data_IF_154094865097
#
_entry.id   IF_154094865097
#
_cell.length_a   1.000
_cell.length_b   1.000
_cell.length_c   1.000
_cell.angle_alpha   90.00
_cell.angle_beta   90.00
_cell.angle_gamma   90.00
#
_symmetry.space_group_name_H-M   'P 1'
#
loop_
_entity.id
_entity.type
_entity.pdbx_description
1 polymer ?
#
# COMPACT_ATOMS: atom_id res chain seq x y z
N UNK A 1 21.45 4.04 5.07
CA UNK A 1 21.26 3.53 3.91
C UNK A 1 21.62 1.79 4.44
N UNK A 2 20.57 0.79 5.10
CA UNK A 2 20.62 -0.66 5.35
C UNK A 2 22.02 -0.98 4.31
N UNK A 3 22.92 -1.59 4.85
CA UNK A 3 23.90 -2.41 3.93
C UNK A 3 23.22 -4.10 3.89
N UNK A 4 21.56 -4.26 3.06
CA UNK A 4 21.11 -5.10 2.44
C UNK A 4 21.40 -5.62 1.20
N UNK A 5 22.29 -6.84 1.11
CA UNK A 5 22.92 -7.61 -0.21
C UNK A 5 21.56 -7.58 -0.85
N UNK A 6 20.57 -7.14 -1.98
CA UNK A 6 19.23 -7.94 -2.50
C UNK A 6 20.09 -9.21 -3.97
N UNK A 7 19.25 -9.66 -3.18
CA UNK A 7 19.16 -11.15 -4.40
C UNK A 7 18.66 -10.70 -5.43
N UNK A 8 19.80 -11.05 -6.70
CA UNK A 8 18.73 -10.76 -8.34
C UNK A 8 17.36 -11.25 -8.14
N UNK A 9 16.77 -12.38 -7.99
CA UNK A 9 15.54 -13.23 -7.69
C UNK A 9 14.51 -12.19 -6.91
N UNK A 10 15.12 -11.49 -5.85
CA UNK A 10 13.99 -10.44 -5.29
C UNK A 10 13.38 -9.39 -6.25
N UNK A 11 14.61 -8.92 -7.62
CA UNK A 11 14.59 -8.10 -8.04
C UNK A 11 13.59 -8.48 -9.17
N UNK A 12 13.61 -9.87 -9.59
CA UNK A 12 12.66 -10.68 -10.72
C UNK A 12 11.24 -10.72 -9.84
N UNK A 13 11.33 -10.96 -8.78
CA UNK A 13 9.92 -11.24 -8.21
C UNK A 13 8.82 -10.09 -8.10
N UNK A 14 9.48 -8.89 -7.69
CA UNK A 14 9.20 -7.47 -6.91
C UNK A 14 8.57 -6.93 -8.85
N UNK A 15 9.31 -7.19 -10.04
CA UNK A 15 8.93 -6.09 -11.23
C UNK A 15 8.16 -7.23 -11.88
N UNK A 16 8.09 -8.50 -11.80
CA UNK A 16 6.90 -9.33 -12.00
C UNK A 16 5.40 -8.88 -11.54
N UNK A 17 5.84 -8.82 -10.19
CA UNK A 17 4.21 -8.18 -9.29
C UNK A 17 3.62 -7.02 -9.87
N UNK A 18 4.04 -6.37 -10.18
CA UNK A 18 4.25 -4.78 -10.79
C UNK A 18 3.82 -5.21 -11.85
N UNK A 19 4.31 -5.58 -12.71
CA UNK A 19 3.96 -5.02 -14.39
C UNK A 19 2.65 -5.89 -14.68
N UNK A 20 2.28 -7.20 -14.29
CA UNK A 20 1.00 -7.71 -14.10
C UNK A 20 -0.58 -7.34 -13.80
N UNK A 21 0.04 -6.91 -12.56
CA UNK A 21 -0.87 -5.90 -11.81
C UNK A 21 -1.91 -4.89 -13.25
N UNK A 22 -1.46 -4.29 -14.19
CA UNK A 22 -1.40 -3.50 -14.80
C UNK A 22 -1.67 -3.43 -16.24
N UNK A 23 -2.73 -4.71 -16.52
CA UNK A 23 -2.49 -5.02 -17.65
C UNK A 23 -4.07 -4.72 -18.65
N UNK A 24 -4.97 -4.29 -17.78
CA UNK A 24 -6.36 -4.69 -18.24
C UNK A 24 -7.01 -3.70 -18.92
N UNK A 25 -6.13 -2.14 -18.54
CA UNK A 25 -6.47 -0.80 -19.20
C UNK A 25 -5.81 -0.25 -20.44
N UNK A 26 -5.06 -1.13 -21.41
CA UNK A 26 -4.48 -0.04 -22.45
C UNK A 26 -5.59 -0.09 -23.88
N UNK A 27 -6.36 1.12 -23.59
CA UNK A 27 -7.04 1.88 -24.99
C UNK A 27 -6.62 2.56 -25.31
N UNK A 28 -6.02 3.18 -24.55
CA UNK A 28 -6.23 5.24 -24.68
C UNK A 28 -4.81 6.22 -23.80
N UNK A 29 -3.59 5.04 -24.30
CA UNK A 29 -2.16 5.35 -23.44
C UNK A 29 -1.63 6.52 -24.18
N UNK A 30 -2.22 7.37 -24.83
CA UNK A 30 -1.81 8.83 -25.08
C UNK A 30 -2.09 10.32 -24.89
N UNK A 31 -3.34 9.79 -24.64
CA UNK A 31 -4.44 11.38 -23.91
C UNK A 31 -4.39 11.84 -22.63
N UNK A 32 -4.49 10.06 -21.93
CA UNK A 32 -4.69 10.21 -20.49
C UNK A 32 -4.06 9.36 -19.79
N UNK A 33 -3.17 7.82 -19.99
CA UNK A 33 -2.65 7.09 -19.26
C UNK A 33 -1.40 7.69 -19.10
N UNK A 34 -0.91 8.21 -20.23
CA UNK A 34 1.04 8.92 -20.38
C UNK A 34 0.53 9.66 -18.62
N UNK A 35 0.35 10.69 -18.64
CA UNK A 35 0.42 11.63 -17.09
C UNK A 35 -0.19 10.83 -15.82
N UNK A 36 -1.10 10.03 -16.02
CA UNK A 36 -1.21 9.17 -14.83
C UNK A 36 -0.14 8.19 -14.67
N UNK A 37 0.33 7.73 -15.54
CA UNK A 37 1.74 6.59 -15.16
C UNK A 37 2.80 7.61 -15.14
N UNK A 38 3.45 8.34 -15.18
CA UNK A 38 4.05 9.21 -14.84
C UNK A 38 3.73 9.67 -13.06
N UNK A 39 2.89 9.69 -12.63
CA UNK A 39 2.47 10.01 -12.01
C UNK A 39 2.50 9.49 -10.96
N UNK A 40 2.01 8.40 -11.13
CA UNK A 40 1.81 6.40 -10.62
C UNK A 40 2.84 6.26 -10.26
N UNK A 41 4.03 6.52 -11.18
CA UNK A 41 5.72 6.42 -11.08
C UNK A 41 6.16 7.18 -9.93
N UNK A 42 6.15 8.00 -10.08
CA UNK A 42 6.41 9.35 -8.90
C UNK A 42 5.50 9.21 -7.86
N UNK A 43 4.58 8.61 -7.42
CA UNK A 43 4.17 8.38 -6.39
C UNK A 43 4.53 6.75 -5.89
N UNK A 44 5.09 5.85 -6.31
CA UNK A 44 5.49 5.17 -6.34
C UNK A 44 6.98 5.11 -5.40
N UNK A 45 8.04 5.92 -5.73
CA UNK A 45 9.09 6.36 -6.17
C UNK A 45 9.05 6.81 -4.28
N UNK A 46 7.79 7.99 -3.91
CA UNK A 46 7.76 8.89 -2.93
C UNK A 46 7.25 7.80 -1.92
N UNK A 47 6.13 6.95 -2.12
CA UNK A 47 6.21 5.94 -1.48
C UNK A 47 7.53 4.70 -0.94
N UNK A 48 7.92 4.65 -1.75
CA UNK A 48 9.01 4.03 -1.63
C UNK A 48 10.31 4.35 -0.53
N UNK A 49 10.23 5.65 -0.69
CA UNK A 49 11.44 6.63 -0.01
C UNK A 49 10.83 6.86 1.24
N UNK A 50 9.36 7.15 1.52
CA UNK A 50 8.87 7.69 2.84
C UNK A 50 8.75 6.18 3.36
N UNK A 51 8.62 5.26 3.04
CA UNK A 51 8.69 3.92 3.62
C UNK A 51 9.89 3.29 4.17
N UNK A 52 11.25 3.39 3.55
CA UNK A 52 12.21 3.72 3.93
C UNK A 52 13.23 4.75 5.27
N UNK A 53 12.51 5.51 4.82
CA UNK A 53 12.54 6.73 6.06
C UNK A 53 11.89 6.52 7.31
N UNK A 54 10.37 6.21 7.36
CA UNK A 54 9.96 5.70 8.46
C UNK A 54 10.53 4.55 9.22
N UNK A 55 10.83 3.65 8.62
CA UNK A 55 11.85 2.46 8.87
C UNK A 55 13.06 2.84 9.84
N UNK A 56 14.15 3.92 9.22
CA UNK A 56 14.73 4.43 9.73
C UNK A 56 14.70 5.18 11.01
N UNK A 57 13.41 6.04 10.57
CA UNK A 57 13.32 6.78 12.16
C UNK A 57 12.34 5.73 13.08
N UNK A 58 11.51 4.61 12.86
CA UNK A 58 10.70 3.73 13.37
C UNK A 58 12.08 3.00 14.52
N UNK A 59 13.45 3.04 13.55
CA UNK A 59 14.28 1.45 14.01
C UNK A 59 15.85 2.59 15.03
N UNK A 60 15.96 3.78 14.97
CA UNK A 60 16.86 4.60 15.79
C UNK A 60 16.63 5.02 17.08
N UNK A 61 15.83 4.29 17.75
CA UNK A 61 15.73 4.78 19.16
C UNK A 61 14.28 3.30 19.68
N UNK A 62 14.69 3.69 21.05
CA UNK A 62 13.97 2.81 21.93
C UNK A 62 12.53 2.78 22.08
N UNK A 63 11.34 4.09 22.14
CA UNK A 63 10.16 4.18 22.21
C UNK A 63 9.51 4.65 20.55
N UNK A 64 8.79 3.62 20.55
CA UNK A 64 7.70 3.11 19.11
C UNK A 64 6.61 4.57 19.60
N UNK A 65 6.17 4.95 19.88
CA UNK A 65 4.65 5.05 20.63
C UNK A 65 5.09 6.76 20.32
N UNK A 66 6.20 7.12 21.03
CA UNK A 66 6.89 8.60 21.38
C UNK A 66 7.02 9.01 19.54
N UNK A 67 7.63 8.26 18.49
CA UNK A 67 8.44 8.23 17.56
C UNK A 67 6.85 8.39 16.65
N UNK A 68 6.34 7.08 16.89
CA UNK A 68 4.94 7.46 15.69
C UNK A 68 4.12 8.81 16.10
N UNK A 69 3.98 9.17 17.29
CA UNK A 69 3.07 10.33 17.46
C UNK A 69 3.78 11.65 17.20
N UNK A 70 4.94 11.78 16.62
CA UNK A 70 5.78 13.08 16.04
C UNK A 70 5.78 12.75 14.64
N UNK A 71 5.80 11.72 13.94
CA UNK A 71 5.29 11.80 12.48
C UNK A 71 4.16 11.93 12.33
N UNK A 72 2.93 11.21 13.00
CA UNK A 72 1.65 11.91 12.86
C UNK A 72 1.27 13.02 12.68
N UNK A 73 1.84 13.71 13.95
CA UNK A 73 1.92 16.00 13.74
C UNK A 73 2.48 16.07 12.99
N UNK A 74 3.66 15.44 12.56
CA UNK A 74 4.55 16.68 11.51
C UNK A 74 3.76 16.23 10.45
N UNK A 75 2.81 15.11 9.65
CA UNK A 75 2.24 14.79 8.76
C UNK A 75 0.68 15.56 8.76
N UNK A 76 0.28 16.09 9.71
CA UNK A 76 -1.02 16.59 10.11
C UNK A 76 -0.48 18.44 10.10
N UNK A 77 0.58 18.59 10.08
CA UNK A 77 1.04 20.16 10.09
C UNK A 77 1.27 20.50 8.58
N UNK A 78 1.91 19.21 7.66
CA UNK A 78 1.93 19.77 6.44
C UNK A 78 1.24 19.47 5.57
N UNK A 79 -0.22 18.74 5.99
CA UNK A 79 -1.30 19.02 5.45
C UNK A 79 -2.43 19.68 5.61
N UNK A 80 -2.16 20.63 6.81
CA UNK A 80 -2.95 21.78 7.20
C UNK A 80 -2.09 22.90 6.26
N UNK A 81 -1.26 23.00 6.11
CA UNK A 81 -0.34 24.08 4.85
C UNK A 81 -0.67 23.63 3.43
N UNK A 82 -0.42 22.74 3.34
CA UNK A 82 -1.13 22.46 1.66
C UNK A 82 -2.90 23.04 1.53
N UNK A 83 -3.66 22.66 2.68
CA UNK A 83 -5.06 22.75 2.24
C UNK A 83 -5.54 23.76 2.30
N UNK A 84 -4.41 25.37 2.63
CA UNK A 84 -5.09 26.61 2.63
C UNK A 84 -4.88 26.77 0.95
N UNK A 85 -4.95 25.70 0.47
CA UNK A 85 -4.83 26.08 -1.40
C UNK A 85 -6.01 25.86 -2.36
N UNK A 86 -7.11 25.41 -1.58
CA UNK A 86 -8.74 25.63 -1.78
C UNK A 86 -9.55 24.17 -1.07
N UNK A 87 -9.84 24.54 -0.24
CA UNK A 87 -11.47 23.77 0.13
C UNK A 87 -12.66 24.34 -0.69
N UNK A 88 -12.76 23.24 -1.76
CA UNK A 88 -13.81 22.70 -2.43
C UNK A 88 -14.65 22.31 -1.28
N UNK A 89 -16.05 22.85 -0.86
CA UNK A 89 -16.77 22.72 -0.42
C UNK A 89 -17.22 21.01 -0.39
N UNK A 90 -16.97 20.10 0.29
CA UNK A 90 -17.56 18.88 0.61
C UNK A 90 -18.59 19.22 0.80
N UNK A 91 -19.50 19.03 -0.52
CA UNK A 91 -20.96 19.10 -0.14
C UNK A 91 -21.67 17.83 0.15
N UNK A 92 -21.58 17.83 1.59
CA UNK A 92 -21.99 16.04 2.71
C UNK A 92 -23.61 16.45 2.37
N UNK A 93 -23.95 16.07 1.48
CA UNK A 93 -25.34 16.04 0.70
C UNK A 93 -25.86 14.50 0.40
N UNK A 94 -26.00 13.20 1.29
CA UNK A 94 -26.77 12.56 1.06
C UNK A 94 -27.41 11.78 1.73
N UNK A 95 -27.82 11.59 3.15
CA UNK A 95 -28.51 10.43 4.30
C UNK A 95 -27.18 9.91 5.15
N UNK A 96 -27.58 10.63 6.03
CA UNK A 96 -26.24 10.88 7.06
C UNK A 96 -25.99 9.62 8.08
N UNK A 97 -27.03 8.66 8.65
CA UNK A 97 -26.91 7.77 9.69
C UNK A 97 -25.88 6.89 9.40
N UNK A 98 -25.96 6.03 8.85
CA UNK A 98 -25.80 4.57 8.00
C UNK A 98 -23.86 5.17 6.98
N UNK A 99 -24.12 5.98 6.33
CA UNK A 99 -22.99 6.57 5.67
C UNK A 99 -21.83 7.16 6.55
N UNK A 100 -22.18 8.19 7.44
CA UNK A 100 -21.47 8.77 8.58
C UNK A 100 -21.36 7.81 9.44
N UNK A 101 -21.61 6.30 9.58
CA UNK A 101 -21.57 5.35 10.80
C UNK A 101 -20.16 4.35 9.86
N UNK A 102 -20.34 4.22 8.74
CA UNK A 102 -19.13 3.15 8.05
C UNK A 102 -18.32 4.21 7.42
N UNK A 103 -18.29 5.74 7.35
CA UNK A 103 -17.10 6.41 7.17
C UNK A 103 -16.30 6.40 8.84
N UNK A 104 -16.91 6.85 9.75
CA UNK A 104 -16.33 6.73 11.13
C UNK A 104 -15.64 5.30 11.48
N UNK A 105 -16.17 4.36 11.02
CA UNK A 105 -15.66 2.66 11.17
C UNK A 105 -14.46 2.89 10.15
N UNK A 106 -14.51 3.14 9.11
CA UNK A 106 -13.53 3.27 8.16
C UNK A 106 -12.19 4.27 8.41
N UNK A 107 -12.31 5.31 8.88
CA UNK A 107 -12.00 5.95 9.70
C UNK A 107 -10.84 5.45 10.92
N UNK A 108 -11.70 4.61 11.85
CA UNK A 108 -11.43 3.65 13.18
C UNK A 108 -10.17 2.79 12.15
N UNK A 109 -10.55 1.92 11.39
CA UNK A 109 -10.22 0.93 10.69
C UNK A 109 -8.72 1.38 10.03
N UNK A 110 -7.99 2.63 9.71
CA UNK A 110 -7.40 2.93 8.78
C UNK A 110 -6.62 3.27 10.08
N UNK A 111 -6.88 4.29 11.13
CA UNK A 111 -6.50 4.15 12.32
C UNK A 111 -5.10 2.95 13.14
N UNK A 112 -6.29 1.98 12.81
CA UNK A 112 -5.64 0.87 13.77
C UNK A 112 -4.91 0.37 12.90
N UNK A 113 -4.82 0.08 11.52
CA UNK A 113 -4.12 -0.24 10.35
C UNK A 113 -3.04 0.51 10.61
N UNK A 114 -3.17 1.79 10.40
CA UNK A 114 -1.60 2.85 10.97
C UNK A 114 -0.70 2.54 11.86
N UNK A 115 -1.41 1.87 12.83
CA UNK A 115 -1.11 1.49 14.07
C UNK A 115 -0.08 0.64 14.00
N UNK A 116 -1.18 -0.55 12.82
CA UNK A 116 -0.28 -2.40 13.42
C UNK A 116 0.80 -2.11 12.13
N UNK A 117 0.44 -1.43 10.90
CA UNK A 117 1.77 -1.24 10.46
C UNK A 117 3.17 -0.61 10.63
N UNK A 118 3.04 0.23 11.73
CA UNK A 118 4.15 0.76 12.39
C UNK A 118 4.94 -0.47 13.32
N UNK A 119 4.18 -0.77 13.86
CA UNK A 119 4.67 -2.83 14.49
C UNK A 119 5.35 -3.43 13.76
N UNK A 120 4.60 -3.49 12.67
CA UNK A 120 5.14 -4.38 11.69
C UNK A 120 6.46 -3.83 11.09
N UNK A 121 6.50 -2.92 10.87
CA UNK A 121 8.06 -2.25 10.16
C UNK A 121 9.00 -2.09 11.35
N UNK A 122 8.98 -1.79 12.72
CA UNK A 122 9.62 -1.81 13.53
C UNK A 122 10.48 -3.30 14.12
N UNK A 123 9.14 -4.17 14.43
CA UNK A 123 9.49 -5.21 14.41
C UNK A 123 10.45 -6.63 13.23
N UNK A 124 10.14 -6.35 11.93
CA UNK A 124 10.39 -6.84 10.57
C UNK A 124 10.84 -5.81 9.73
N UNK A 125 10.27 -5.68 9.06
CA UNK A 125 10.86 -4.58 7.73
C UNK A 125 9.82 -4.24 6.64
N UNK A 126 10.31 -2.89 6.18
CA UNK A 126 9.30 -2.26 5.36
C UNK A 126 8.82 -3.32 4.08
N UNK A 127 10.27 -4.43 3.74
CA UNK A 127 9.79 -5.65 2.69
C UNK A 127 9.15 -6.53 3.14
N UNK A 128 8.56 -6.99 3.69
CA UNK A 128 7.47 -8.21 4.90
C UNK A 128 6.45 -7.27 4.54
N UNK A 129 6.20 -5.77 5.21
CA UNK A 129 5.27 -4.80 4.88
C UNK A 129 4.40 -5.12 3.78
N UNK A 130 5.10 -4.94 2.44
CA UNK A 130 4.78 -5.01 0.83
C UNK A 130 4.01 -6.03 0.93
N UNK A 131 4.35 -7.33 1.25
CA UNK A 131 4.47 -8.97 1.03
C UNK A 131 2.93 -9.06 1.76
N UNK A 132 2.96 -8.57 3.05
CA UNK A 132 1.53 -8.45 3.44
C UNK A 132 0.68 -7.55 2.55
N UNK A 133 0.86 -6.36 1.93
CA UNK A 133 0.13 -6.03 1.62
C UNK A 133 -0.58 -6.58 0.41
N UNK A 134 0.27 -7.82 -0.28
CA UNK A 134 -0.03 -8.24 -1.87
C UNK A 134 -1.12 -9.28 -1.18
N UNK A 135 -1.00 -10.21 0.29
CA UNK A 135 -1.40 -11.11 0.73
C UNK A 135 -3.24 -10.52 0.98
N UNK A 136 -3.37 -9.48 1.81
CA UNK A 136 -4.45 -8.55 1.70
C UNK A 136 -5.35 -8.28 0.62
N UNK A 137 -4.61 -7.71 -0.64
CA UNK A 137 -4.97 -7.70 -2.28
C UNK A 137 -5.94 -9.39 -2.55
N UNK A 138 -5.46 -10.67 -1.96
CA UNK A 138 -5.35 -11.76 -2.81
C UNK A 138 -6.65 -12.54 -1.78
N UNK A 139 -6.65 -11.58 -0.71
CA UNK A 139 -7.75 -12.60 0.68
C UNK A 139 -8.72 -11.38 0.00
N UNK A 140 -8.53 -10.21 -0.15
CA UNK A 140 -10.16 -9.04 -0.56
C UNK A 140 -10.82 -9.59 -1.87
N UNK A 141 -9.93 -10.44 -3.10
CA UNK A 141 -10.20 -10.65 -4.20
C UNK A 141 -10.97 -12.02 -3.76
N UNK A 142 -10.35 -12.71 -3.27
CA UNK A 142 -11.31 -13.81 -3.01
C UNK A 142 -12.68 -13.56 -2.24
N UNK A 143 -13.01 -12.62 -0.68
CA UNK A 143 -13.75 -12.21 -0.53
C UNK A 143 -14.74 -11.45 -1.48
N UNK A 144 -14.18 -10.54 -2.31
CA UNK A 144 -15.38 -10.00 -3.06
C UNK A 144 -15.74 -11.25 -4.70
N UNK A 145 -15.38 -11.99 -4.34
CA UNK A 145 -15.49 -13.16 -5.27
C UNK A 145 -16.96 -13.89 -4.46
N UNK A 146 -16.97 -14.02 -3.48
CA UNK A 146 -18.09 -14.89 -2.59
C UNK A 146 -18.87 -13.89 -2.06
N UNK A 147 -18.51 -12.65 -1.82
CA UNK A 147 -19.82 -11.77 -1.50
C UNK A 147 -20.73 -11.19 -2.59
N UNK A 148 -19.81 -11.33 -3.64
CA UNK A 148 -20.42 -10.42 -5.05
C UNK A 148 -19.63 -11.18 -6.26
N UNK A 149 -20.88 -12.54 -6.16
CA UNK A 149 -19.97 -13.39 -7.77
C UNK A 149 -20.30 -12.58 -8.45
N UNK A 150 -22.05 -11.88 -8.94
CA UNK A 150 -22.35 -11.58 -10.13
C UNK A 150 -21.39 -10.77 -10.96
N UNK A 151 -20.54 -9.86 -9.84
CA UNK A 151 -20.43 -8.84 -10.19
C UNK A 151 -18.60 -8.77 -10.54
N UNK A 152 -17.83 -9.70 -9.57
CA UNK A 152 -16.53 -10.22 -9.67
C UNK A 152 -16.37 -11.41 -10.70
N UNK A 153 -15.48 -11.09 -11.58
CA UNK A 153 -15.11 -12.38 -11.88
C UNK A 153 -13.94 -12.29 -11.86
N UNK A 154 -12.95 -13.02 -11.61
CA UNK A 154 -11.53 -13.94 -11.65
C UNK A 154 -10.70 -14.22 -12.61
N UNK A 155 -10.10 -13.12 -13.22
CA UNK A 155 -9.72 -13.43 -14.74
C UNK A 155 -8.72 -14.43 -14.64
N UNK A 156 -8.12 -14.89 -15.24
CA UNK A 156 -7.09 -16.33 -15.19
C UNK A 156 -5.47 -15.18 -15.34
N UNK A 157 -5.87 -14.07 -15.61
CA UNK A 157 -4.46 -13.53 -15.86
C UNK A 157 -4.09 -13.25 -13.92
N UNK A 158 -5.49 -12.46 -13.29
CA UNK A 158 -5.03 -12.23 -12.25
C UNK A 158 -4.55 -13.65 -11.17
N UNK A 159 -4.97 -14.76 -11.40
CA UNK A 159 -5.12 -16.29 -10.71
C UNK A 159 -3.40 -15.99 -10.79
N UNK A 160 -2.98 -15.98 -12.58
CA UNK A 160 -1.54 -16.50 -12.88
C UNK A 160 -0.72 -15.25 -11.57
N UNK A 161 -0.67 -13.91 -11.55
CA UNK A 161 -0.46 -12.80 -10.44
C UNK A 161 -0.47 -13.27 -9.71
N UNK A 162 -1.21 -13.88 -9.06
CA UNK A 162 -1.68 -14.43 -7.41
C UNK A 162 -0.61 -15.33 -7.45
N UNK A 163 -0.11 -16.47 -7.74
CA UNK A 163 0.62 -17.65 -8.21
C UNK A 163 2.30 -16.92 -7.82
N UNK A 164 2.52 -16.03 -8.78
CA UNK A 164 3.70 -15.50 -9.08
C UNK A 164 3.90 -14.83 -7.78
N UNK A 165 3.04 -13.72 -7.63
CA UNK A 165 3.26 -13.06 -6.21
C UNK A 165 3.66 -13.94 -5.14
N UNK A 166 3.31 -15.32 -4.72
CA UNK A 166 3.24 -16.21 -3.79
C UNK A 166 4.72 -16.52 -3.89
N UNK A 167 4.79 -17.27 -4.90
CA UNK A 167 6.08 -18.07 -5.35
C UNK A 167 7.56 -16.84 -5.32
N UNK A 168 7.44 -15.58 -5.72
CA UNK A 168 8.05 -14.30 -5.02
C UNK A 168 7.92 -14.24 -3.46
N UNK A 169 7.13 -14.42 -2.94
CA UNK A 169 7.31 -14.18 -1.27
C UNK A 169 8.49 -15.46 -0.66
N UNK A 170 7.87 -16.72 -1.43
CA UNK A 170 8.48 -17.39 -0.77
C UNK A 170 10.03 -17.75 -1.10
N UNK A 171 10.73 -17.31 -2.63
CA UNK A 171 12.03 -17.21 -2.85
C UNK A 171 12.67 -16.44 -1.60
N UNK A 172 11.70 -15.18 -1.41
CA UNK A 172 12.51 -14.14 -0.42
C UNK A 172 12.24 -14.50 0.70
N UNK A 173 11.48 -15.32 1.45
CA UNK A 173 11.26 -15.67 2.75
C UNK A 173 12.42 -17.21 2.69
N UNK A 174 12.70 -18.02 1.97
CA UNK A 174 14.04 -19.06 2.00
C UNK A 174 15.23 -18.50 1.83
N UNK A 175 15.26 -17.21 1.24
CA UNK A 175 16.90 -16.65 1.06
C UNK A 175 17.21 -15.75 2.51
N UNK A 176 16.04 -15.55 3.22
CA UNK A 176 16.34 -14.94 4.45
C UNK A 176 16.62 -15.92 5.49
N UNK A 177 16.40 -17.15 5.48
CA UNK A 177 16.71 -18.43 6.54
C UNK A 177 18.09 -19.08 6.02
N UNK A 178 18.71 -18.95 5.36
CA UNK A 178 20.06 -19.24 4.72
C UNK A 178 20.87 -17.92 4.90
#
# INVERSE_FOLDING_TARGET
>A
MFKRTTVPAQWVGAVFSVVFMQIEHVHNFMNSVGPALMLAAFSSLLSAVAGVYIEMVLKSGDELWRRQFHLYIGAYLHLLSLSCASFAAIDVIANHMLLTGLILLSVALSAVHGIATSLVIKKLDNIVRFQLGALIYVFTAVLNKTFFPDKFSLSGWYILSVVLALYSMFIIERKSFL
#
